data_IF_543289431674
#
_entry.id   IF_543289431674
#
_cell.length_a   1.000
_cell.length_b   1.000
_cell.length_c   1.000
_cell.angle_alpha   90.00
_cell.angle_beta   90.00
_cell.angle_gamma   90.00
#
_symmetry.space_group_name_H-M   'P 1'
#
loop_
_entity.id
_entity.type
_entity.pdbx_description
1 polymer ?
#
# COMPACT_ATOMS: atom_id res chain seq x y z
N UNK A 1 10.10 -20.90 -7.47
CA UNK A 1 9.81 -20.25 -6.11
C UNK A 1 10.17 -20.64 -4.61
N UNK A 2 10.90 -22.02 -4.72
CA UNK A 2 11.30 -22.23 -3.42
C UNK A 2 12.64 -21.55 -2.85
N UNK A 3 13.38 -21.15 -3.72
CA UNK A 3 14.81 -20.60 -3.40
C UNK A 3 14.33 -19.14 -2.98
N UNK A 4 13.40 -18.28 -3.41
CA UNK A 4 13.18 -16.89 -2.90
C UNK A 4 13.09 -16.93 -1.39
N UNK A 5 11.59 -17.77 -1.13
CA UNK A 5 11.17 -17.99 0.07
C UNK A 5 12.30 -18.72 1.16
N UNK A 6 12.88 -19.82 0.41
CA UNK A 6 14.08 -19.95 1.55
C UNK A 6 15.23 -18.39 1.65
N UNK A 7 15.39 -18.03 0.64
CA UNK A 7 16.46 -16.63 0.95
C UNK A 7 15.54 -15.51 1.82
N UNK A 8 14.63 -15.46 1.81
CA UNK A 8 13.54 -14.34 2.70
C UNK A 8 13.58 -14.87 3.75
N UNK A 9 13.31 -15.95 4.49
CA UNK A 9 13.26 -16.72 5.64
C UNK A 9 14.80 -16.70 6.46
N UNK A 10 15.96 -17.05 5.37
CA UNK A 10 17.04 -16.62 5.78
C UNK A 10 17.56 -15.11 6.59
N UNK A 11 17.16 -14.36 5.79
CA UNK A 11 17.12 -12.83 5.68
C UNK A 11 16.44 -12.21 7.20
N UNK A 12 14.94 -12.94 7.47
CA UNK A 12 14.36 -12.91 8.26
C UNK A 12 15.01 -12.84 9.77
N UNK A 13 15.71 -14.73 9.54
CA UNK A 13 16.46 -15.70 10.50
C UNK A 13 17.20 -14.26 11.44
N UNK A 14 17.96 -13.61 10.20
CA UNK A 14 19.32 -12.74 10.19
C UNK A 14 18.43 -11.12 10.77
N UNK A 15 17.45 -10.80 10.87
CA UNK A 15 16.95 -9.59 11.19
C UNK A 15 16.70 -8.72 10.16
N UNK A 16 17.24 -9.41 8.99
CA UNK A 16 17.49 -8.18 8.00
C UNK A 16 16.23 -8.27 7.23
N UNK A 17 15.16 -7.42 8.08
CA UNK A 17 13.63 -7.47 7.32
C UNK A 17 13.63 -6.65 6.19
N UNK A 18 14.58 -5.21 5.98
CA UNK A 18 14.19 -4.61 4.83
C UNK A 18 14.77 -5.71 3.44
N UNK A 19 16.55 -6.41 3.78
CA UNK A 19 16.54 -7.44 2.94
C UNK A 19 15.25 -8.39 2.51
N UNK A 20 14.80 -9.02 3.15
CA UNK A 20 13.46 -9.87 3.08
C UNK A 20 12.33 -9.38 2.58
N UNK A 21 12.17 -8.23 3.17
CA UNK A 21 10.55 -7.33 1.97
C UNK A 21 11.18 -7.13 0.82
N UNK A 22 12.27 -6.77 0.35
CA UNK A 22 12.99 -6.63 -1.22
C UNK A 22 12.71 -8.03 -2.06
N UNK A 23 13.25 -9.01 -0.95
CA UNK A 23 13.28 -10.31 -1.72
C UNK A 23 12.28 -10.90 -1.94
N UNK A 24 11.00 -10.24 -1.25
CA UNK A 24 9.76 -10.99 -1.48
C UNK A 24 8.93 -10.22 -2.51
N UNK A 25 9.08 -9.06 -2.43
CA UNK A 25 8.74 -8.17 -3.76
C UNK A 25 9.14 -8.31 -4.83
N UNK A 26 10.71 -8.64 -5.14
CA UNK A 26 10.44 -9.41 -6.19
C UNK A 26 10.23 -10.39 -6.99
N UNK A 27 9.98 -11.37 -6.12
CA UNK A 27 8.92 -12.17 -6.36
C UNK A 27 7.62 -12.31 -6.70
N UNK A 28 6.88 -11.45 -5.70
CA UNK A 28 5.80 -11.09 -6.14
C UNK A 28 5.63 -10.09 -7.77
N UNK A 29 6.75 -9.06 -8.07
CA UNK A 29 6.54 -8.65 -9.18
C UNK A 29 6.81 -9.14 -10.59
N UNK A 30 7.09 -10.41 -10.14
CA UNK A 30 7.83 -11.83 -11.38
C UNK A 30 6.54 -12.53 -11.77
N UNK A 31 5.88 -12.38 -10.60
CA UNK A 31 4.38 -13.21 -10.29
C UNK A 31 3.67 -12.66 -11.24
N UNK A 32 3.35 -11.13 -10.68
CA UNK A 32 2.56 -10.54 -11.27
C UNK A 32 2.71 -10.23 -12.96
N UNK A 33 3.76 -10.13 -13.31
CA UNK A 33 4.26 -9.85 -14.52
C UNK A 33 4.00 -11.33 -15.52
N UNK A 34 4.04 -11.91 -14.60
CA UNK A 34 3.71 -13.30 -15.12
C UNK A 34 2.13 -13.38 -15.46
N UNK A 35 1.15 -13.05 -14.62
CA UNK A 35 -0.06 -13.03 -14.63
C UNK A 35 -0.61 -12.21 -15.88
N UNK A 36 -0.04 -10.77 -15.70
CA UNK A 36 -0.55 -9.84 -16.11
C UNK A 36 -0.42 -10.14 -18.16
N UNK A 37 0.95 -10.64 -18.26
CA UNK A 37 0.97 -11.68 -19.85
C UNK A 37 0.06 -12.62 -20.34
N UNK A 38 -0.21 -13.21 -19.03
CA UNK A 38 -1.47 -14.17 -19.64
C UNK A 38 -3.23 -13.52 -19.09
N UNK A 39 -3.06 -12.00 -19.04
CA UNK A 39 -4.45 -11.51 -18.79
C UNK A 39 -5.12 -12.02 -17.49
N UNK A 40 -4.68 -12.57 -16.66
CA UNK A 40 -4.88 -13.02 -15.39
C UNK A 40 -4.37 -11.83 -14.03
N UNK A 41 -5.55 -11.40 -13.84
CA UNK A 41 -5.58 -9.96 -12.86
C UNK A 41 -6.42 -10.97 -11.41
N UNK A 42 -5.68 -10.93 -10.47
CA UNK A 42 -6.20 -11.22 -8.59
C UNK A 42 -6.32 -10.21 -7.97
N UNK A 43 -7.10 -10.84 -6.95
CA UNK A 43 -7.73 -9.64 -5.61
C UNK A 43 -6.15 -8.84 -5.54
N UNK A 44 -4.74 -9.98 -5.28
CA UNK A 44 -3.68 -9.37 -4.56
C UNK A 44 -2.77 -8.75 -5.55
N UNK A 45 -2.89 -8.48 -7.04
CA UNK A 45 -3.08 -7.55 -7.66
C UNK A 45 -3.46 -5.80 -7.53
N UNK A 46 -4.49 -5.93 -6.72
CA UNK A 46 -4.63 -4.86 -6.19
C UNK A 46 -4.62 -4.51 -4.71
N UNK A 47 -4.31 -5.15 -4.17
CA UNK A 47 -3.63 -4.67 -2.77
C UNK A 47 -2.34 -4.54 -2.77
N UNK A 48 -1.46 -4.96 -3.76
CA UNK A 48 -0.06 -4.57 -4.20
C UNK A 48 0.06 -3.07 -4.70
N UNK A 49 -0.92 -2.86 -5.78
CA UNK A 49 -1.23 -1.77 -6.37
C UNK A 49 -1.25 -0.74 -5.34
N UNK A 50 -2.16 -0.41 -4.74
CA UNK A 50 -2.37 0.07 -2.92
C UNK A 50 -0.86 0.32 -2.60
N UNK A 51 -0.50 -1.01 -1.95
CA UNK A 51 0.72 -1.35 -1.55
C UNK A 51 2.37 -0.18 -2.33
N UNK A 52 2.38 -0.31 -3.21
CA UNK A 52 3.39 -0.48 -3.80
C UNK A 52 3.71 2.08 -3.89
N UNK A 53 2.36 2.24 -4.61
CA UNK A 53 1.68 3.80 -3.92
C UNK A 53 1.95 4.20 -2.29
N UNK A 54 1.54 3.31 -1.32
CA UNK A 54 1.50 3.63 -0.47
C UNK A 54 3.08 4.16 -0.06
N UNK A 55 4.08 2.58 -0.16
CA UNK A 55 5.41 3.06 0.00
C UNK A 55 6.03 3.98 -0.44
N UNK A 56 5.61 4.45 -1.67
CA UNK A 56 6.64 5.52 -2.69
C UNK A 56 5.67 7.06 -1.50
N UNK A 57 4.50 7.03 -1.10
CA UNK A 57 4.02 8.30 -0.22
C UNK A 57 5.07 7.96 0.71
N UNK A 58 5.42 7.17 1.71
CA UNK A 58 5.92 7.15 2.54
C UNK A 58 7.47 7.45 2.51
N UNK A 59 8.04 7.20 1.56
CA UNK A 59 9.99 7.38 1.14
C UNK A 59 9.91 8.30 0.67
N UNK A 60 9.08 8.97 -0.27
CA UNK A 60 9.38 9.87 -1.13
C UNK A 60 8.71 11.02 -0.49
N UNK A 61 7.17 11.27 0.27
CA UNK A 61 6.77 12.45 0.22
C UNK A 61 7.05 13.29 1.12
N UNK A 62 8.00 12.84 2.63
CA UNK A 62 8.22 14.14 3.20
C UNK A 62 9.94 14.81 2.36
N UNK A 63 10.46 14.18 1.04
CA UNK A 63 11.02 15.04 0.06
C UNK A 63 10.30 15.65 -0.70
N UNK A 64 9.51 14.76 -1.54
CA UNK A 64 8.48 15.83 -2.32
C UNK A 64 7.69 17.45 -1.42
N UNK A 65 7.49 17.40 -0.10
CA UNK A 65 6.77 17.79 0.73
C UNK A 65 7.46 19.19 0.80
N UNK A 66 8.73 19.18 0.77
CA UNK A 66 10.17 20.19 0.37
C UNK A 66 10.19 21.09 -0.69
N UNK A 67 9.93 20.18 -1.93
CA UNK A 67 10.05 21.34 -3.05
C UNK A 67 8.94 22.20 -3.60
N UNK A 68 8.94 23.06 -4.35
CA UNK A 68 8.18 23.89 -5.32
C UNK A 68 7.05 23.02 -5.54
N UNK A 69 5.74 23.48 -5.04
CA UNK A 69 4.33 23.02 -5.51
C UNK A 69 4.50 21.66 -4.69
N UNK A 70 5.24 21.37 -3.53
CA UNK A 70 5.43 19.64 -2.92
C UNK A 70 3.53 19.19 -2.91
N UNK A 71 2.69 20.40 -2.02
CA UNK A 71 1.39 20.16 -1.63
C UNK A 71 0.71 19.75 -2.59
N UNK A 72 0.98 20.21 -3.80
CA UNK A 72 0.55 19.76 -5.39
C UNK A 72 0.09 18.66 -5.33
N UNK A 73 1.59 18.40 -5.41
CA UNK A 73 1.94 16.89 -6.00
C UNK A 73 1.51 15.64 -4.98
N UNK A 74 1.94 15.75 -3.42
CA UNK A 74 1.13 15.00 -2.72
C UNK A 74 -0.76 15.25 -2.55
N UNK A 75 -1.43 16.31 -2.88
CA UNK A 75 -2.60 15.88 -3.02
C UNK A 75 -2.79 15.14 -4.29
N UNK A 76 -2.01 14.91 -5.68
CA UNK A 76 -2.43 14.02 -6.60
C UNK A 76 -2.10 12.85 -6.51
N UNK A 77 -0.60 12.65 -5.52
CA UNK A 77 -0.55 11.16 -4.77
C UNK A 77 -1.87 10.84 -4.06
N UNK A 78 -2.11 10.92 -3.18
CA UNK A 78 -2.87 11.40 -2.22
C UNK A 78 -4.61 10.61 -2.84
N UNK A 79 -4.77 11.42 -3.79
CA UNK A 79 -5.72 10.95 -5.18
C UNK A 79 -5.73 9.87 -5.98
N UNK A 80 -4.26 9.33 -6.22
CA UNK A 80 -4.06 7.62 -6.66
C UNK A 80 -4.73 6.75 -4.96
N UNK A 81 -4.02 7.03 -4.53
CA UNK A 81 -4.21 6.09 -3.10
C UNK A 81 -5.62 5.94 -2.94
N UNK A 82 -6.44 7.20 -3.22
CA UNK A 82 -8.04 7.04 -2.97
C UNK A 82 -8.53 6.35 -4.28
N UNK A 83 -7.84 6.50 -4.95
CA UNK A 83 -8.74 5.70 -6.09
C UNK A 83 -8.10 3.75 -6.14
N UNK A 84 -6.99 3.65 -5.37
CA UNK A 84 -6.30 2.48 -5.05
C UNK A 84 -7.27 1.99 -4.09
N UNK A 85 -7.55 2.96 -3.07
CA UNK A 85 -8.46 2.22 -1.74
C UNK A 85 -9.75 1.67 -2.29
N UNK A 86 -10.30 2.67 -3.57
CA UNK A 86 -11.64 2.13 -3.44
C UNK A 86 -11.39 0.92 -4.06
N UNK A 87 -10.80 0.63 -4.77
CA UNK A 87 -10.42 -0.57 -5.71
C UNK A 87 -10.34 -2.11 -4.76
N UNK A 88 -9.66 -1.73 -3.54
CA UNK A 88 -9.76 -2.70 -2.82
C UNK A 88 -11.03 -3.61 -2.22
N UNK A 89 -12.43 -2.67 -2.32
CA UNK A 89 -13.76 -3.07 -2.23
C UNK A 89 -14.28 -3.53 -3.65
N UNK A 90 -13.95 -2.81 -4.79
CA UNK A 90 -14.74 -3.14 -5.83
C UNK A 90 -14.08 -4.39 -6.42
N UNK A 91 -13.12 -4.83 -6.66
CA UNK A 91 -12.24 -5.97 -7.06
C UNK A 91 -12.24 -7.12 -6.17
N UNK A 92 -12.99 -6.79 -4.75
CA UNK A 92 -12.57 -7.87 -3.51
C UNK A 92 -13.64 -9.15 -4.40
N UNK A 93 -13.06 -10.65 -4.58
CA UNK A 93 -14.41 -11.36 -4.41
C UNK A 93 -15.70 -11.49 -3.80
N UNK A 94 -16.42 -12.03 -3.93
CA UNK A 94 -18.04 -11.47 -2.87
C UNK A 94 -17.78 -12.15 -1.86
N UNK A 95 -16.96 -13.53 -1.75
CA UNK A 95 -16.73 -14.22 0.02
C UNK A 95 -16.25 -13.03 1.06
N UNK A 96 -14.93 -12.36 0.26
CA UNK A 96 -14.41 -11.30 1.13
C UNK A 96 -15.35 -9.92 1.16
N UNK A 97 -15.71 -9.90 0.23
CA UNK A 97 -16.92 -8.50 0.27
C UNK A 97 -18.05 -8.71 1.34
N UNK A 98 -18.59 -10.24 1.40
CA UNK A 98 -19.30 -10.87 2.35
C UNK A 98 -19.02 -10.56 3.75
N UNK A 99 -17.40 -10.61 4.52
CA UNK A 99 -16.74 -10.66 5.55
C UNK A 99 -16.58 -9.60 6.39
N UNK A 100 -17.37 -9.45 7.27
CA UNK A 100 -17.49 -8.38 8.40
C UNK A 100 -16.30 -7.51 8.50
N UNK A 101 -15.11 -8.56 9.33
CA UNK A 101 -13.74 -7.94 9.88
C UNK A 101 -12.98 -7.63 8.36
N UNK A 102 -13.46 -8.16 6.97
CA UNK A 102 -12.69 -7.43 6.12
C UNK A 102 -12.49 -6.03 5.56
N UNK A 103 -14.40 -5.97 5.67
CA UNK A 103 -14.60 -4.48 5.36
C UNK A 103 -14.54 -3.68 5.93
N UNK A 104 -14.11 -4.34 7.46
CA UNK A 104 -13.94 -3.27 8.37
C UNK A 104 -12.50 -2.75 8.35
N UNK A 105 -11.98 -3.51 7.94
CA UNK A 105 -10.05 -3.45 7.59
C UNK A 105 -9.68 -2.46 6.32
N UNK A 106 -10.65 -2.40 5.33
CA UNK A 106 -10.59 -1.68 3.85
C UNK A 106 -11.78 -0.24 4.76
N UNK A 107 -12.36 -0.32 5.40
CA UNK A 107 -12.86 0.92 5.64
C UNK A 107 -11.87 1.58 6.14
N UNK A 108 -11.10 1.56 7.17
CA UNK A 108 -10.29 1.45 8.38
C UNK A 108 -8.75 2.19 7.11
N UNK A 109 -8.27 1.45 6.36
CA UNK A 109 -7.23 2.05 4.64
C UNK A 109 -8.23 3.61 4.34
N UNK A 110 -9.32 3.95 3.75
CA UNK A 110 -10.12 4.38 3.15
C UNK A 110 -10.38 5.84 3.95
N UNK A 111 -10.17 5.92 5.88
CA UNK A 111 -10.28 6.84 6.53
C UNK A 111 -8.78 7.40 6.66
N UNK A 112 -8.35 6.15 6.61
CA UNK A 112 -6.68 7.23 6.57
C UNK A 112 -6.02 7.67 5.52
N UNK A 113 -6.99 7.46 4.21
CA UNK A 113 -6.26 8.25 3.18
C UNK A 113 -7.26 9.49 3.11
N UNK A 114 -8.45 9.45 3.26
CA UNK A 114 -9.52 10.57 3.87
C UNK A 114 -8.69 11.62 4.42
N UNK A 115 -8.24 10.66 5.68
CA UNK A 115 -6.95 12.23 6.92
C UNK A 115 -6.17 12.71 5.98
N UNK A 116 -5.45 11.95 5.30
CA UNK A 116 -4.59 12.64 4.77
C UNK A 116 -4.53 13.93 3.43
N UNK A 117 -5.87 13.38 2.79
CA UNK A 117 -6.13 14.52 1.82
C UNK A 117 -6.71 15.46 2.70
N UNK A 118 -7.49 15.18 3.37
CA UNK A 118 -8.14 16.23 4.39
C UNK A 118 -6.91 17.43 5.16
N UNK A 119 -5.85 16.68 5.38
CA UNK A 119 -4.83 17.37 6.12
C UNK A 119 -3.85 18.24 4.91
N UNK A 120 -3.58 17.55 4.06
CA UNK A 120 -2.83 18.64 2.34
C UNK A 120 -3.84 19.73 2.16
N UNK A 121 -5.47 19.72 2.34
CA UNK A 121 -6.01 20.60 2.19
C UNK A 121 -5.60 21.92 3.93
N UNK A 122 -5.07 21.90 4.37
CA UNK A 122 -4.70 22.74 5.48
C UNK A 122 -3.88 23.34 5.57
N UNK A 123 -2.72 22.86 4.15
CA UNK A 123 -0.96 24.16 4.07
C UNK A 123 -0.11 23.37 5.17
N UNK A 124 -0.63 22.88 6.32
CA UNK A 124 0.01 22.39 7.76
C UNK A 124 0.80 21.01 7.62
N UNK A 125 2.01 21.17 7.66
CA UNK A 125 3.28 20.56 6.86
C UNK A 125 3.36 19.89 8.20
N UNK A 126 3.01 20.00 9.35
CA UNK A 126 3.33 19.40 10.31
C UNK A 126 1.68 17.79 10.24
N UNK A 127 1.11 18.34 10.33
CA UNK A 127 -0.41 17.75 9.97
C UNK A 127 -0.10 16.74 8.75
N UNK A 128 0.23 17.16 7.55
CA UNK A 128 0.52 16.07 6.41
C UNK A 128 1.35 15.26 6.79
N UNK A 129 2.54 15.82 7.41
CA UNK A 129 3.75 14.64 7.90
C UNK A 129 3.11 13.41 9.05
N UNK A 130 2.09 14.07 10.08
CA UNK A 130 1.50 13.30 10.90
C UNK A 130 0.51 12.19 10.05
N UNK A 131 -0.34 12.47 9.25
CA UNK A 131 -1.22 11.72 8.49
C UNK A 131 -0.70 10.88 7.67
N UNK A 132 0.56 11.08 7.00
CA UNK A 132 1.37 10.31 5.81
C UNK A 132 1.89 8.84 7.05
N UNK A 133 2.70 9.50 8.18
CA UNK A 133 2.61 8.31 8.93
C UNK A 133 1.49 7.29 9.44
N UNK A 134 0.48 7.73 9.27
CA UNK A 134 -0.89 6.63 9.62
C UNK A 134 -1.38 5.79 8.23
N UNK A 135 -0.99 6.41 7.18
CA UNK A 135 -1.43 5.61 6.22
C UNK A 135 -1.07 3.82 6.29
N UNK A 136 0.07 3.84 7.05
CA UNK A 136 0.65 2.71 6.76
C UNK A 136 -0.12 1.33 7.85
N UNK A 137 -0.52 1.63 9.03
CA UNK A 137 -0.99 0.47 10.02
C UNK A 137 -2.30 -0.11 9.52
N UNK A 138 -3.33 1.08 8.99
CA UNK A 138 -4.73 0.06 8.71
C UNK A 138 -4.06 -0.45 7.52
N UNK A 139 -3.23 -0.39 6.64
CA UNK A 139 -3.09 -1.41 5.49
C UNK A 139 -2.42 -2.77 5.76
N UNK A 140 -1.25 -2.59 6.61
CA UNK A 140 -0.46 -3.92 7.34
C UNK A 140 -1.21 -4.75 7.92
N UNK A 141 -2.37 -4.08 8.79
CA UNK A 141 -3.60 -5.05 9.25
C UNK A 141 -4.59 -5.77 8.64
N UNK A 142 -4.41 -5.21 7.40
CA UNK A 142 -5.51 -5.82 5.94
C UNK A 142 -4.93 -6.62 5.77
N UNK A 143 -3.64 -6.65 4.98
CA UNK A 143 -2.67 -7.42 4.26
C UNK A 143 -2.21 -8.44 5.19
N UNK A 144 -2.04 -8.17 6.12
CA UNK A 144 -1.47 -9.40 7.41
C UNK A 144 -2.50 -10.55 7.34
N UNK A 145 -4.56 -10.26 7.23
CA UNK A 145 -5.32 -10.96 7.41
C UNK A 145 -5.66 -11.74 5.76
N UNK A 146 -5.75 -10.94 4.80
CA UNK A 146 -6.17 -10.91 3.99
C UNK A 146 -5.63 -10.53 2.38
N UNK A 147 -3.94 -10.64 2.37
CA UNK A 147 -2.69 -10.34 1.31
C UNK A 147 -2.14 -11.26 1.52
#
# INVERSE_FOLDING_TARGET
>A
MSKVYAKASEQVNAKQLAAAHETLEAARDIMADMRHRNNVVVFSDHMNAYHSEMEKLLIDGPKIMTKAHGMHLLSAQAGVLAYLSKRLTSEAPANLNGNAEFRKLVIAVDLSIAALQAALLTDNFDAVKDAMSKVKKPYSQLFLKFG
#
